data_IF_413435915279
#
_entry.id   IF_413435915279
#
_cell.length_a   1.000
_cell.length_b   1.000
_cell.length_c   1.000
_cell.angle_alpha   90.00
_cell.angle_beta   90.00
_cell.angle_gamma   90.00
#
_symmetry.space_group_name_H-M   'P 1'
#
loop_
_entity.id
_entity.type
_entity.pdbx_description
1 polymer ?
#
# COMPACT_ATOMS: atom_id res chain seq x y z
N UNK A 1 -8.93 8.57 -24.01
CA UNK A 1 -10.60 8.40 -24.22
C UNK A 1 -10.76 6.53 -24.73
N UNK A 2 -10.73 6.05 -22.87
CA UNK A 2 -10.66 4.56 -23.11
C UNK A 2 -12.31 4.03 -23.29
N UNK A 3 -12.42 3.14 -23.71
CA UNK A 3 -13.78 2.44 -23.98
C UNK A 3 -14.16 1.53 -22.95
N UNK A 4 -14.34 2.09 -21.30
CA UNK A 4 -14.74 1.07 -20.18
C UNK A 4 -15.46 0.13 -20.24
N UNK A 5 -15.89 -0.36 -21.39
CA UNK A 5 -17.10 -2.05 -21.71
C UNK A 5 -16.89 -2.99 -22.35
N UNK A 6 -16.65 -3.74 -22.07
CA UNK A 6 -16.96 -5.20 -23.16
C UNK A 6 -18.38 -5.26 -23.92
N UNK A 7 -18.64 -5.44 -25.02
CA UNK A 7 -19.48 -5.18 -25.93
C UNK A 7 -20.90 -6.28 -25.31
N UNK A 8 -20.53 -6.96 -23.88
CA UNK A 8 -21.17 -7.88 -23.49
C UNK A 8 -21.79 -7.40 -21.79
N UNK A 9 -20.97 -6.42 -21.68
CA UNK A 9 -21.22 -5.41 -20.35
C UNK A 9 -22.16 -5.08 -20.80
N UNK A 10 -22.15 -3.87 -22.23
CA UNK A 10 -22.93 -2.68 -22.26
C UNK A 10 -24.62 -3.54 -22.42
N UNK A 11 -24.24 -5.31 -23.37
CA UNK A 11 -25.71 -5.42 -23.87
C UNK A 11 -26.33 -5.91 -22.26
N UNK A 12 -25.62 -6.37 -21.08
CA UNK A 12 -26.53 -7.35 -20.22
C UNK A 12 -26.75 -5.63 -19.43
N UNK A 13 -26.57 -4.26 -19.08
CA UNK A 13 -26.43 -3.10 -18.68
C UNK A 13 -27.67 -2.75 -19.02
N UNK A 14 -27.39 -2.27 -20.66
CA UNK A 14 -28.93 -2.05 -21.25
C UNK A 14 -29.83 -2.77 -20.97
N UNK A 15 -30.07 -4.01 -21.32
CA UNK A 15 -31.37 -5.45 -20.61
C UNK A 15 -32.03 -5.30 -19.52
N UNK A 16 -31.04 -4.80 -18.45
CA UNK A 16 -31.39 -4.59 -16.98
C UNK A 16 -31.60 -3.30 -16.74
N UNK A 17 -31.51 -2.22 -17.42
CA UNK A 17 -31.76 -0.64 -17.44
C UNK A 17 -33.29 -0.65 -17.91
N UNK A 18 -33.59 -1.44 -18.68
CA UNK A 18 -35.17 -1.36 -19.62
C UNK A 18 -35.91 -2.15 -18.49
N UNK A 19 -35.48 -3.28 -18.21
CA UNK A 19 -36.36 -3.84 -16.77
C UNK A 19 -36.64 -2.29 -15.43
N UNK A 20 -35.50 -1.41 -15.63
CA UNK A 20 -35.73 -0.88 -14.19
C UNK A 20 -36.30 0.37 -14.37
N UNK A 21 -36.47 0.91 -16.14
CA UNK A 21 -37.22 2.17 -16.45
C UNK A 21 -38.60 1.99 -15.80
N UNK A 22 -39.20 0.53 -15.76
CA UNK A 22 -40.90 0.36 -15.56
C UNK A 22 -41.11 0.96 -14.01
N UNK A 23 -39.60 0.67 -13.11
CA UNK A 23 -39.67 0.83 -11.85
C UNK A 23 -39.30 2.44 -10.91
N UNK A 24 -38.87 3.33 -11.83
CA UNK A 24 -39.01 4.66 -11.60
C UNK A 24 -37.24 4.92 -10.91
N UNK A 25 -36.93 6.47 -10.95
CA UNK A 25 -35.91 6.78 -10.79
C UNK A 25 -34.80 6.21 -9.59
N UNK A 26 -35.38 5.84 -8.65
CA UNK A 26 -35.29 5.10 -7.40
C UNK A 26 -34.69 3.90 -7.63
N UNK A 27 -34.93 2.87 -8.52
CA UNK A 27 -34.50 1.28 -8.73
C UNK A 27 -33.37 1.44 -9.87
N UNK A 28 -33.28 2.59 -10.15
CA UNK A 28 -31.91 2.90 -11.08
C UNK A 28 -30.91 2.80 -10.31
N UNK A 29 -30.91 3.89 -9.63
CA UNK A 29 -29.68 4.25 -8.57
C UNK A 29 -29.20 3.19 -7.44
N UNK A 30 -30.71 2.29 -7.09
CA UNK A 30 -30.50 0.69 -6.20
C UNK A 30 -29.97 0.58 -6.93
N UNK A 31 -29.62 -0.28 -8.61
CA UNK A 31 -29.11 -1.34 -9.06
C UNK A 31 -27.76 -0.79 -9.41
N UNK A 32 -27.50 0.43 -9.40
CA UNK A 32 -26.12 1.11 -9.94
C UNK A 32 -25.17 0.72 -8.30
N UNK A 33 -26.00 0.90 -7.49
CA UNK A 33 -24.49 0.75 -6.17
C UNK A 33 -24.98 -0.13 -6.06
N UNK A 34 -25.79 -1.38 -5.97
CA UNK A 34 -25.61 -2.89 -6.12
C UNK A 34 -24.51 -3.44 -7.16
N UNK A 35 -24.60 -2.61 -8.24
CA UNK A 35 -24.04 -3.11 -9.33
C UNK A 35 -22.34 -2.69 -9.27
N UNK A 36 -22.35 -1.52 -8.92
CA UNK A 36 -20.84 -1.18 -8.42
C UNK A 36 -20.46 -1.77 -7.14
N UNK A 37 -21.06 -2.41 -6.24
CA UNK A 37 -21.07 -2.60 -4.73
C UNK A 37 -20.62 -4.19 -5.22
N UNK A 38 -20.81 -4.96 -6.01
CA UNK A 38 -20.65 -6.40 -6.96
C UNK A 38 -19.40 -6.15 -7.96
N UNK A 39 -18.99 -5.35 -7.95
CA UNK A 39 -18.00 -4.96 -9.11
C UNK A 39 -16.60 -4.73 -8.12
N UNK A 40 -17.11 -4.02 -7.04
CA UNK A 40 -16.12 -4.15 -6.26
C UNK A 40 -15.95 -5.04 -4.98
N UNK A 41 -16.87 -6.07 -4.94
CA UNK A 41 -16.28 -7.50 -3.95
C UNK A 41 -15.51 -8.16 -5.40
N UNK A 42 -15.72 -8.70 -6.76
CA UNK A 42 -15.26 -9.35 -7.13
C UNK A 42 -13.87 -8.69 -7.59
N UNK A 43 -13.52 -7.31 -7.68
CA UNK A 43 -12.32 -6.65 -7.96
C UNK A 43 -11.46 -6.92 -6.66
N UNK A 44 -12.03 -7.07 -5.64
CA UNK A 44 -11.93 -6.77 -4.23
C UNK A 44 -11.09 -8.53 -4.14
N UNK A 45 -11.69 -10.07 -4.25
CA UNK A 45 -11.79 -11.11 -4.56
C UNK A 45 -10.14 -11.15 -5.24
N UNK A 46 -10.70 -10.60 -6.77
CA UNK A 46 -9.24 -10.52 -7.44
C UNK A 46 -7.99 -9.86 -7.11
N UNK A 47 -8.52 -8.75 -6.21
CA UNK A 47 -7.30 -7.91 -5.79
C UNK A 47 -6.39 -8.73 -4.38
N UNK A 48 -7.26 -9.35 -3.93
CA UNK A 48 -6.77 -10.81 -2.81
C UNK A 48 -6.29 -12.01 -3.46
N UNK A 49 -6.61 -12.24 -4.84
CA UNK A 49 -5.92 -13.47 -5.56
C UNK A 49 -5.08 -12.60 -6.39
N UNK A 50 -3.79 -12.06 -5.28
CA UNK A 50 -2.63 -11.86 -6.24
C UNK A 50 -1.84 -12.67 -6.05
N UNK A 51 -1.69 -13.81 -7.62
CA UNK A 51 -0.46 -14.33 -7.98
C UNK A 51 0.78 -14.34 -7.25
N UNK A 52 1.56 -14.29 -6.35
CA UNK A 52 2.51 -13.86 -5.90
C UNK A 52 3.70 -14.75 -6.65
N UNK A 53 4.06 -14.27 -7.55
CA UNK A 53 5.25 -15.36 -8.79
C UNK A 53 6.52 -15.55 -8.14
N UNK A 54 6.79 -14.75 -7.07
CA UNK A 54 8.30 -14.48 -6.49
C UNK A 54 8.11 -14.28 -5.29
N UNK A 55 9.43 -14.83 -4.40
CA UNK A 55 9.69 -14.98 -2.95
C UNK A 55 10.92 -13.05 -2.69
N UNK A 56 10.62 -12.43 -2.07
CA UNK A 56 11.56 -11.28 -1.58
C UNK A 56 12.61 -12.54 -0.28
N UNK A 57 14.09 -11.98 -0.14
CA UNK A 57 14.25 -12.39 0.29
C UNK A 57 15.52 -11.66 1.07
N UNK A 58 15.62 -11.00 2.37
CA UNK A 58 16.89 -10.40 2.72
C UNK A 58 17.53 -11.18 4.06
N UNK A 59 18.67 -11.21 4.21
CA UNK A 59 19.15 -11.88 5.84
C UNK A 59 20.42 -11.15 5.48
N UNK A 60 20.24 -10.60 6.65
CA UNK A 60 22.04 -9.91 7.06
C UNK A 60 22.48 -10.61 8.79
N UNK A 61 22.99 -10.00 9.69
CA UNK A 61 23.17 -10.30 10.92
C UNK A 61 22.27 -10.92 11.81
N UNK A 62 20.99 -9.90 11.90
CA UNK A 62 19.91 -9.94 12.41
C UNK A 62 18.48 -9.39 12.50
N UNK A 63 18.36 -10.07 11.26
CA UNK A 63 17.27 -10.31 10.34
C UNK A 63 17.29 -11.23 9.08
N UNK A 64 16.45 -11.92 9.27
CA UNK A 64 15.95 -13.01 8.28
C UNK A 64 14.80 -12.62 7.48
N UNK A 65 14.32 -12.26 6.82
CA UNK A 65 13.45 -11.94 6.00
C UNK A 65 12.64 -12.30 4.76
N UNK A 66 11.41 -12.73 4.76
CA UNK A 66 11.06 -13.12 3.84
C UNK A 66 9.61 -12.69 3.34
N UNK A 67 8.97 -12.56 1.84
CA UNK A 67 7.80 -12.33 1.57
C UNK A 67 7.72 -12.34 0.39
N UNK A 68 6.34 -13.19 0.32
CA UNK A 68 5.67 -13.10 -1.83
C UNK A 68 5.65 -11.46 -1.89
N UNK A 69 5.78 -11.82 -3.06
CA UNK A 69 5.77 -10.34 -3.89
C UNK A 69 5.32 -10.87 -5.46
N UNK A 70 4.66 -9.84 -5.63
CA UNK A 70 4.08 -9.87 -7.42
C UNK A 70 5.17 -10.23 -8.44
N UNK A 71 4.77 -10.40 -9.21
CA UNK A 71 5.47 -9.99 -10.55
C UNK A 71 6.11 -8.18 -10.80
N UNK A 72 5.14 -7.70 -10.77
CA UNK A 72 5.57 -6.22 -10.38
C UNK A 72 6.35 -5.63 -9.57
N UNK A 73 5.97 -6.06 -8.79
CA UNK A 73 6.73 -5.77 -7.59
C UNK A 73 8.38 -6.42 -7.87
N UNK A 74 8.57 -7.79 -8.06
CA UNK A 74 10.02 -8.25 -8.35
C UNK A 74 10.64 -7.21 -10.04
N UNK A 75 9.95 -7.07 -10.37
CA UNK A 75 10.51 -6.45 -11.54
C UNK A 75 11.01 -5.23 -11.03
N UNK A 76 10.25 -4.04 -10.50
CA UNK A 76 10.95 -3.04 -9.66
C UNK A 76 12.20 -3.37 -8.41
N UNK A 77 12.41 -4.33 -8.20
CA UNK A 77 13.63 -4.95 -7.33
C UNK A 77 14.76 -5.38 -8.35
N UNK A 78 14.49 -6.09 -9.38
CA UNK A 78 14.87 -6.51 -10.24
C UNK A 78 15.53 -5.21 -11.15
N UNK A 79 15.07 -4.57 -11.39
CA UNK A 79 15.71 -3.18 -11.95
C UNK A 79 16.67 -2.11 -11.33
N UNK A 80 16.41 -2.47 -9.93
CA UNK A 80 17.14 -1.99 -8.89
C UNK A 80 18.40 -2.35 -8.20
N UNK A 81 18.71 -3.80 -8.64
CA UNK A 81 19.50 -4.92 -8.49
C UNK A 81 20.52 -4.59 -9.54
N UNK A 82 19.80 -4.58 -11.10
CA UNK A 82 20.53 -4.32 -12.09
C UNK A 82 21.29 -2.85 -11.99
N UNK A 83 20.42 -1.63 -11.91
CA UNK A 83 21.43 -0.56 -11.33
C UNK A 83 22.40 -0.30 -10.76
N UNK A 84 22.42 -1.28 -9.37
CA UNK A 84 23.43 -1.77 -8.62
C UNK A 84 25.06 -2.04 -8.96
N UNK A 85 24.34 -3.34 -9.88
CA UNK A 85 25.35 -3.62 -10.96
C UNK A 85 26.17 -2.83 -11.59
N UNK A 86 25.72 -2.13 -12.62
CA UNK A 86 26.50 -1.17 -13.05
C UNK A 86 27.02 -0.40 -12.91
N UNK A 87 26.59 0.19 -11.31
CA UNK A 87 27.20 1.20 -11.05
C UNK A 87 28.27 0.31 -10.16
N UNK A 88 28.58 -1.23 -9.40
CA UNK A 88 29.79 -1.67 -9.46
C UNK A 88 30.72 -2.16 -10.85
N UNK A 89 30.62 -1.78 -11.57
CA UNK A 89 31.41 -1.62 -12.42
C UNK A 89 31.78 -0.67 -12.78
N UNK A 90 31.42 0.38 -12.69
CA UNK A 90 31.95 2.08 -13.15
C UNK A 90 32.91 2.32 -11.85
N UNK A 91 33.30 1.37 -10.55
CA UNK A 91 34.45 1.91 -9.87
C UNK A 91 34.30 2.83 -9.36
N UNK A 92 32.81 3.36 -8.55
CA UNK A 92 32.14 4.56 -7.85
C UNK A 92 33.19 4.22 -6.29
N UNK A 93 33.42 5.45 -5.79
CA UNK A 93 33.46 6.18 -4.23
C UNK A 93 32.71 4.83 -3.77
N UNK A 94 33.42 4.02 -2.46
CA UNK A 94 32.61 3.64 -1.45
C UNK A 94 31.29 4.08 -0.87
N UNK A 95 31.52 5.44 -0.57
CA UNK A 95 29.73 5.65 -0.19
C UNK A 95 28.46 6.19 -0.88
N UNK A 96 29.41 6.06 -2.06
CA UNK A 96 28.20 5.96 -3.57
C UNK A 96 27.48 4.35 -3.99
N UNK A 97 28.39 3.48 -3.69
CA UNK A 97 27.97 1.95 -3.69
C UNK A 97 27.30 1.78 -2.53
N UNK A 98 27.68 2.43 -1.53
CA UNK A 98 26.44 2.24 -0.27
C UNK A 98 25.11 2.45 -0.66
N UNK A 99 25.44 3.99 -0.92
CA UNK A 99 23.85 4.70 -1.45
C UNK A 99 23.16 3.96 -2.16
N UNK A 100 23.54 3.15 -3.39
CA UNK A 100 23.05 2.61 -4.46
C UNK A 100 22.67 1.37 -3.85
N UNK A 101 23.07 0.46 -3.31
CA UNK A 101 22.76 -0.64 -2.27
C UNK A 101 21.94 -0.88 -1.32
N UNK A 102 21.74 0.89 -0.61
CA UNK A 102 20.35 1.02 0.02
C UNK A 102 19.29 1.27 -1.00
N UNK A 103 19.35 2.05 -2.06
CA UNK A 103 18.18 2.32 -2.98
C UNK A 103 17.81 0.88 -3.77
N UNK A 104 18.71 0.21 -3.96
CA UNK A 104 18.18 -1.36 -4.14
C UNK A 104 16.97 -1.71 -3.29
N UNK A 105 17.42 -2.10 -2.04
CA UNK A 105 16.67 -2.37 -1.01
C UNK A 105 15.27 -1.39 -0.81
N UNK A 106 15.31 -0.08 -1.28
CA UNK A 106 13.88 1.14 -0.76
C UNK A 106 13.66 0.96 -1.99
N UNK A 107 13.74 0.28 -2.92
CA UNK A 107 12.69 0.80 -4.33
C UNK A 107 11.09 -0.19 -3.95
N UNK A 108 11.13 -1.12 -3.37
CA UNK A 108 9.90 -1.87 -2.89
C UNK A 108 9.00 -0.66 -1.80
N UNK A 109 10.02 -0.67 -0.93
CA UNK A 109 8.90 0.66 0.15
C UNK A 109 8.61 1.48 -0.85
N UNK A 110 9.23 2.49 -1.92
CA UNK A 110 9.49 3.91 -2.49
C UNK A 110 8.12 3.23 -3.53
N UNK A 111 8.52 2.07 -4.18
CA UNK A 111 6.81 1.47 -5.15
C UNK A 111 5.81 1.64 -3.81
N UNK A 112 5.59 0.98 -3.16
CA UNK A 112 4.53 1.09 -2.35
C UNK A 112 3.99 2.23 -1.34
N UNK A 113 4.87 3.18 -1.26
CA UNK A 113 4.76 4.46 -0.69
C UNK A 113 3.77 5.27 -2.21
N UNK A 114 4.31 5.15 -3.31
CA UNK A 114 3.75 5.58 -4.52
C UNK A 114 2.22 4.77 -4.80
N UNK A 115 1.97 3.59 -4.44
CA UNK A 115 0.46 2.95 -4.62
C UNK A 115 -0.40 3.56 -3.56
N UNK A 116 0.22 3.44 -2.40
CA UNK A 116 -0.26 4.13 -0.85
C UNK A 116 -0.83 5.48 -1.63
N UNK A 117 -0.23 6.44 -2.04
CA UNK A 117 -0.95 7.44 -2.68
C UNK A 117 -1.62 7.53 -3.93
N UNK A 118 -1.41 6.79 -5.00
CA UNK A 118 -2.25 6.53 -6.08
C UNK A 118 -4.01 6.32 -5.85
N UNK A 119 -3.61 4.94 -4.50
CA UNK A 119 -5.07 4.67 -4.04
C UNK A 119 -5.60 5.33 -3.06
N UNK A 120 -4.67 5.98 -2.10
CA UNK A 120 -5.71 6.61 -1.00
C UNK A 120 -6.57 7.64 -1.95
N UNK A 121 -6.10 8.51 -2.79
CA UNK A 121 -6.47 9.90 -3.84
C UNK A 121 -8.14 9.34 -3.96
N UNK A 122 -7.65 8.13 -4.70
CA UNK A 122 -9.14 7.41 -5.25
C UNK A 122 -9.88 7.24 -4.26
N UNK A 123 -9.86 6.64 -3.24
CA UNK A 123 -10.31 5.94 -2.25
C UNK A 123 -11.76 5.73 -2.01
N UNK A 124 -12.40 7.20 -2.01
CA UNK A 124 -13.78 7.55 -2.47
C UNK A 124 -14.57 7.13 -3.56
N UNK A 125 -13.65 7.57 -4.65
CA UNK A 125 -14.71 7.07 -6.19
C UNK A 125 -14.45 5.68 -6.34
N UNK A 126 -12.88 5.31 -6.31
CA UNK A 126 -13.42 3.86 -6.82
C UNK A 126 -13.52 3.07 -5.60
N UNK A 127 -14.29 2.16 -5.94
CA UNK A 127 -14.64 0.81 -4.56
C UNK A 127 -13.57 -0.33 -4.27
N UNK A 128 -12.60 -0.50 -4.77
CA UNK A 128 -11.72 -1.15 -4.67
C UNK A 128 -9.98 -0.13 -4.14
N UNK A 129 -10.42 1.01 -4.37
CA UNK A 129 -9.15 1.43 -4.24
C UNK A 129 -9.05 1.47 -2.83
N UNK A 130 -9.79 1.96 -1.79
CA UNK A 130 -9.57 1.87 -0.74
C UNK A 130 -9.12 0.85 -0.10
N UNK A 131 -9.66 -0.42 -0.61
CA UNK A 131 -8.77 -1.98 -0.38
C UNK A 131 -7.68 -2.31 -0.73
N UNK A 132 -7.33 -1.54 -2.03
CA UNK A 132 -5.38 -1.30 -2.37
C UNK A 132 -4.94 -0.73 -1.77
N UNK A 133 -5.37 0.46 -1.08
CA UNK A 133 -4.41 1.67 -0.28
C UNK A 133 -4.46 0.89 1.22
N UNK A 134 -5.51 0.43 2.00
CA UNK A 134 -4.95 -0.49 3.42
C UNK A 134 -3.84 -1.69 2.85
N UNK A 135 -4.06 -2.67 1.85
CA UNK A 135 -3.42 -3.65 1.52
C UNK A 135 -1.73 -3.40 1.20
N UNK A 136 -1.53 -2.11 0.38
CA UNK A 136 -0.16 -1.80 0.18
C UNK A 136 0.52 -0.97 1.66
N UNK A 137 -0.44 -0.32 2.74
CA UNK A 137 -0.08 0.29 4.30
C UNK A 137 0.26 -1.07 4.50
N UNK A 138 -0.25 -2.25 4.51
CA UNK A 138 -0.01 -3.25 5.24
C UNK A 138 1.32 -3.98 4.60
N UNK A 139 1.47 -3.91 3.08
CA UNK A 139 2.76 -4.20 2.83
C UNK A 139 4.29 -3.39 3.29
N UNK A 140 4.02 -2.32 3.22
CA UNK A 140 4.54 -1.54 3.58
C UNK A 140 5.05 -1.48 5.26
N UNK A 141 4.73 -2.10 5.66
CA UNK A 141 4.13 -2.39 7.30
C UNK A 141 4.94 -3.71 7.42
N UNK A 142 4.73 -4.67 6.56
CA UNK A 142 5.23 -5.94 6.35
C UNK A 142 7.19 -5.91 6.12
N UNK A 143 7.36 -4.98 5.10
CA UNK A 143 8.47 -5.23 4.65
C UNK A 143 9.04 -3.96 5.42
N UNK A 144 8.70 -3.36 6.65
CA UNK A 144 9.38 -2.23 7.34
C UNK A 144 10.85 -2.43 7.98
N UNK A 145 11.33 -3.63 8.36
CA UNK A 145 12.44 -4.49 9.07
C UNK A 145 13.35 -4.06 7.71
N UNK A 146 13.12 -4.16 6.80
CA UNK A 146 14.17 -4.33 5.84
C UNK A 146 14.26 -2.69 5.25
N UNK A 147 13.24 -1.84 5.03
CA UNK A 147 13.30 -0.70 4.86
C UNK A 147 14.43 0.28 5.87
N UNK A 148 13.90 0.08 7.44
CA UNK A 148 14.43 0.64 8.24
C UNK A 148 16.30 0.58 8.14
N UNK A 149 16.81 -1.09 7.71
CA UNK A 149 18.25 -1.62 7.73
C UNK A 149 18.57 -0.68 6.65
N UNK A 150 17.92 -0.73 5.42
CA UNK A 150 18.11 0.06 3.69
C UNK A 150 18.23 1.63 4.85
N UNK A 151 17.96 2.15 5.47
CA UNK A 151 17.69 3.75 5.43
C UNK A 151 19.15 3.84 6.31
N UNK A 152 19.80 2.77 7.22
CA UNK A 152 20.83 3.21 8.07
C UNK A 152 21.79 2.60 7.20
N UNK A 153 21.66 2.19 5.92
CA UNK A 153 22.85 1.50 5.22
C UNK A 153 23.37 2.98 4.01
N UNK A 154 22.70 3.95 4.04
CA UNK A 154 22.52 5.61 3.44
C UNK A 154 23.55 5.71 4.27
N UNK A 155 24.69 6.41 3.52
CA UNK A 155 25.70 7.09 4.55
C UNK A 155 24.92 8.42 4.36
N UNK A 156 23.93 8.98 3.67
CA UNK A 156 23.46 10.53 4.02
C UNK A 156 22.14 10.58 4.47
N UNK A 157 21.70 9.63 5.45
CA UNK A 157 20.68 9.29 6.02
C UNK A 157 20.89 9.52 7.41
N UNK A 158 20.57 10.38 8.26
CA UNK A 158 21.08 10.23 9.44
C UNK A 158 19.45 10.05 10.84
N UNK A 159 18.11 9.91 9.87
CA UNK A 159 17.31 8.77 10.66
C UNK A 159 16.38 8.81 9.91
N UNK A 160 15.34 7.53 10.43
CA UNK A 160 13.96 6.84 9.46
C UNK A 160 13.33 8.44 9.52
N UNK A 161 12.73 8.18 7.82
CA UNK A 161 11.59 9.38 7.58
C UNK A 161 10.00 8.82 8.41
N UNK A 162 9.23 9.51 8.16
CA UNK A 162 7.56 9.54 8.27
C UNK A 162 7.69 8.19 7.66
N UNK A 163 6.52 7.32 8.04
CA UNK A 163 6.33 5.89 6.92
C UNK A 163 4.83 6.19 6.81
N UNK A 164 5.23 6.47 5.22
CA UNK A 164 3.37 6.42 4.72
C UNK A 164 2.36 5.57 5.24
N UNK A 165 2.46 3.96 4.93
CA UNK A 165 1.79 3.10 5.38
C UNK A 165 1.26 3.19 6.96
N UNK A 166 2.06 3.38 7.79
CA UNK A 166 1.18 3.90 9.36
C UNK A 166 0.71 5.02 9.75
N UNK A 167 0.99 6.01 9.23
CA UNK A 167 0.14 7.28 8.87
C UNK A 167 -0.98 6.90 8.34
N UNK A 168 -0.49 6.62 7.30
CA UNK A 168 -2.24 6.53 6.37
C UNK A 168 -3.08 4.84 6.62
N UNK A 169 -2.57 4.22 7.12
CA UNK A 169 -3.95 3.27 7.95
C UNK A 169 -4.30 3.18 9.29
N UNK A 170 -3.45 4.55 10.31
CA UNK A 170 -4.13 4.90 11.62
C UNK A 170 -5.05 5.76 10.80
N UNK A 171 -4.80 7.14 10.20
CA UNK A 171 -6.00 7.60 9.42
C UNK A 171 -7.03 6.55 9.32
N UNK A 172 -7.04 5.59 8.17
CA UNK A 172 -8.43 4.81 8.16
C UNK A 172 -8.61 3.95 9.28
N UNK A 173 -8.49 3.50 10.20
CA UNK A 173 -8.33 2.98 11.09
C UNK A 173 -9.73 4.15 12.21
N UNK A 174 -9.01 5.40 12.32
CA UNK A 174 -10.03 6.08 12.67
C UNK A 174 -10.89 6.60 11.98
N UNK A 175 -11.33 6.72 11.28
CA UNK A 175 -12.54 7.16 10.29
C UNK A 175 -13.66 6.08 10.33
N UNK A 176 -13.38 5.23 10.76
CA UNK A 176 -13.96 3.53 11.14
C UNK A 176 -13.72 3.17 12.61
N UNK A 177 -13.61 4.36 13.18
CA UNK A 177 -13.24 4.34 15.24
C UNK A 177 -12.87 2.86 15.63
N UNK A 178 -11.82 2.28 14.72
CA UNK A 178 -10.68 1.52 15.34
C UNK A 178 -9.99 2.00 16.23
N UNK A 179 -10.54 2.55 17.54
CA UNK A 179 -9.23 2.98 18.18
C UNK A 179 -8.37 2.32 18.24
N UNK A 180 -8.43 0.96 19.10
CA UNK A 180 -7.24 -0.33 19.30
C UNK A 180 -6.39 -0.43 18.34
N UNK A 181 -6.76 -0.47 16.90
CA UNK A 181 -6.18 -0.87 15.82
C UNK A 181 -4.92 0.14 15.50
N UNK A 182 -5.76 1.55 15.55
CA UNK A 182 -4.61 2.74 15.46
C UNK A 182 -3.81 2.79 16.73
N UNK A 183 -3.89 2.58 17.86
CA UNK A 183 -3.20 3.05 18.86
C UNK A 183 -1.75 1.62 18.41
N UNK A 184 -2.16 0.32 18.54
CA UNK A 184 -1.38 -0.69 18.21
C UNK A 184 -0.55 -0.32 17.02
N UNK A 185 -1.03 0.22 15.90
CA UNK A 185 -0.41 0.66 14.64
C UNK A 185 0.75 1.41 15.28
N UNK A 186 0.62 3.14 15.73
CA UNK A 186 1.11 4.32 16.72
C UNK A 186 2.32 3.36 17.19
N UNK A 187 1.75 2.29 18.38
CA UNK A 187 3.10 2.11 19.05
C UNK A 187 4.12 1.13 18.20
N UNK A 188 3.76 0.62 17.39
CA UNK A 188 4.29 -0.26 16.33
C UNK A 188 5.47 0.56 15.76
N UNK A 189 4.95 1.72 15.11
CA UNK A 189 5.70 2.91 14.37
C UNK A 189 6.95 3.07 14.93
N UNK A 190 6.53 3.91 16.36
CA UNK A 190 6.92 4.22 17.61
C UNK A 190 8.68 3.15 17.65
N UNK A 191 8.01 2.11 18.31
CA UNK A 191 8.68 1.04 18.43
C UNK A 191 10.64 0.35 18.04
N UNK A 192 9.83 0.82 15.87
CA UNK A 192 10.54 0.52 15.03
C UNK A 192 11.67 2.04 14.69
N UNK A 193 11.48 2.81 15.38
CA UNK A 193 12.22 4.19 15.42
C UNK A 193 11.67 4.96 14.06
N UNK A 194 10.58 4.94 13.72
CA UNK A 194 10.24 6.09 12.80
C UNK A 194 10.24 7.54 12.69
N UNK A 195 10.24 8.30 11.83
CA UNK A 195 10.28 9.44 12.34
C UNK A 195 8.31 9.87 12.40
N UNK A 196 8.29 10.66 13.89
CA UNK A 196 6.48 10.95 13.89
C UNK A 196 6.49 11.51 15.35
N UNK A 197 5.17 11.96 15.24
CA UNK A 197 5.23 12.40 16.73
C UNK A 197 4.10 11.36 17.94
N UNK A 198 5.04 10.25 17.49
CA UNK A 198 3.61 8.99 18.08
C UNK A 198 3.32 9.32 19.57
N UNK A 199 3.98 9.61 20.11
CA UNK A 199 3.75 9.87 21.42
C UNK A 199 2.38 10.29 21.77
N UNK A 200 2.41 11.65 21.39
CA UNK A 200 1.20 12.72 21.33
C UNK A 200 0.21 12.17 20.05
N UNK A 201 0.23 11.31 19.22
CA UNK A 201 -0.67 10.48 18.58
C UNK A 201 -1.30 9.32 19.41
N UNK A 202 -0.64 9.09 20.49
CA UNK A 202 -0.94 7.53 20.83
C UNK A 202 -1.58 8.31 22.01
N UNK A 203 -1.58 9.51 22.65
CA UNK A 203 -1.71 9.82 23.84
C UNK A 203 -3.59 10.05 23.50
N UNK A 204 -3.58 11.01 22.38
CA UNK A 204 -4.85 11.92 21.68
C UNK A 204 -5.71 10.19 21.55
N UNK A 205 -4.79 9.35 20.79
CA UNK A 205 -6.05 8.26 20.68
C UNK A 205 -6.51 7.43 21.93
N UNK A 206 -5.72 7.50 22.78
CA UNK A 206 -5.84 6.76 23.77
C UNK A 206 -7.15 7.79 24.42
N UNK A 207 -6.91 9.19 24.96
CA UNK A 207 -7.93 9.98 25.42
C UNK A 207 -9.40 9.92 24.93
N UNK A 208 -9.27 9.92 23.52
CA UNK A 208 -10.49 9.56 22.31
C UNK A 208 -11.29 8.03 23.06
N UNK A 209 -10.14 6.94 23.08
CA UNK A 209 -11.28 5.62 23.46
C UNK A 209 -11.67 5.61 24.79
N UNK A 210 -10.93 6.82 25.95
CA UNK A 210 -11.35 6.72 27.35
C UNK A 210 -12.78 7.61 27.16
N UNK A 211 -13.06 8.20 26.61
CA UNK A 211 -13.96 9.03 26.38
C UNK A 211 -15.27 8.38 25.55
N UNK A 212 -15.28 7.58 24.99
CA UNK A 212 -16.57 6.78 23.98
C UNK A 212 -16.83 5.98 25.26
#
# INVERSE_FOLDING_TARGET
>A
MFDLFSQDDKKKFIEKTRQLLEKGKGGILKAWEGHREELARREREKAYEEDYEAEFRYRDQDLDFRMLITSEEAHVYEQAKKKLKEVKSLDYEPHVYKQWESKKYLSLHDYFTKQIRYYFERRNEDPVALHRTIRYCERQIEYAPVAAKAYWMDPYTYALPKHPGYDTLIFLYQEVEEWDGAIRLAKKAKKQGWNGDWESKIQELEDHLRSI
#
